data_IF_452837654717
#
_entry.id   IF_452837654717
#
_cell.length_a   1.000
_cell.length_b   1.000
_cell.length_c   1.000
_cell.angle_alpha   90.00
_cell.angle_beta   90.00
_cell.angle_gamma   90.00
#
_symmetry.space_group_name_H-M   'P 1'
#
loop_
_entity.id
_entity.type
_entity.pdbx_description
1 polymer ?
#
# COMPACT_ATOMS: atom_id res chain seq x y z
N UNK A 1 -22.62 -0.67 0.33
CA UNK A 1 -20.93 -1.27 0.16
C UNK A 1 -20.95 -1.24 -1.58
N UNK A 2 -21.81 -1.73 -2.91
CA UNK A 2 -21.76 -1.98 -3.91
C UNK A 2 -21.37 -0.22 -4.81
N UNK A 3 -22.20 0.23 -4.11
CA UNK A 3 -21.95 1.62 -4.78
C UNK A 3 -20.49 2.16 -4.62
N UNK A 4 -20.46 2.26 -3.20
CA UNK A 4 -18.73 2.36 -2.63
C UNK A 4 -17.36 1.86 -3.33
N UNK A 5 -17.53 0.76 -3.74
CA UNK A 5 -16.89 0.04 -4.63
C UNK A 5 -16.56 0.31 -6.14
N UNK A 6 -17.89 0.52 -6.75
CA UNK A 6 -18.05 1.03 -8.09
C UNK A 6 -17.21 2.60 -8.00
N UNK A 7 -17.26 3.20 -6.99
CA UNK A 7 -16.51 4.69 -6.72
C UNK A 7 -15.24 4.49 -6.97
N UNK A 8 -14.77 3.29 -5.91
CA UNK A 8 -13.40 2.91 -6.00
C UNK A 8 -12.59 2.85 -6.81
N UNK A 9 -13.16 2.08 -8.07
CA UNK A 9 -13.02 1.15 -8.73
C UNK A 9 -12.43 2.70 -10.29
N UNK A 10 -13.94 2.92 -10.44
CA UNK A 10 -14.13 4.16 -11.35
C UNK A 10 -13.01 5.59 -11.36
N UNK A 11 -12.88 6.04 -10.02
CA UNK A 11 -11.62 6.90 -9.52
C UNK A 11 -10.17 6.41 -10.35
N UNK A 12 -10.14 5.25 -9.48
CA UNK A 12 -8.68 4.45 -9.62
C UNK A 12 -8.30 4.46 -11.42
N UNK A 13 -9.34 3.60 -12.26
CA UNK A 13 -9.69 3.38 -13.23
C UNK A 13 -9.28 5.45 -14.10
N UNK A 14 -10.18 6.04 -13.22
CA UNK A 14 -9.70 7.55 -14.03
C UNK A 14 -8.27 7.80 -13.73
N UNK A 15 -7.72 7.97 -12.34
CA UNK A 15 -6.52 8.46 -11.63
C UNK A 15 -5.21 7.40 -12.61
N UNK A 16 -5.27 6.20 -13.32
CA UNK A 16 -4.88 5.22 -13.65
C UNK A 16 -4.12 5.71 -15.50
N UNK A 17 -5.68 6.28 -15.85
CA UNK A 17 -5.74 7.02 -17.18
C UNK A 17 -4.56 8.40 -17.17
N UNK A 18 -5.07 9.24 -16.28
CA UNK A 18 -4.09 10.39 -16.06
C UNK A 18 -2.99 10.42 -15.68
N UNK A 19 -2.43 9.69 -15.12
CA UNK A 19 -0.95 8.80 -14.67
C UNK A 19 -0.44 8.27 -15.72
N UNK A 20 -1.37 7.29 -16.40
CA UNK A 20 -0.48 7.14 -17.39
C UNK A 20 0.08 8.58 -18.74
N UNK A 21 -0.99 9.14 -18.75
CA UNK A 21 -0.49 10.15 -19.51
C UNK A 21 0.16 11.14 -18.89
N UNK A 22 0.23 11.30 -17.83
CA UNK A 22 1.00 12.50 -16.91
C UNK A 22 2.73 12.14 -16.84
N UNK A 23 3.01 10.71 -16.77
CA UNK A 23 3.88 10.20 -16.35
C UNK A 23 4.75 9.43 -16.75
N UNK A 24 3.72 8.37 -17.83
CA UNK A 24 4.66 7.92 -18.71
C UNK A 24 5.41 8.58 -19.94
N UNK A 25 7.02 8.16 -20.27
CA UNK A 25 7.55 8.68 -21.69
C UNK A 25 6.66 8.83 -22.95
N UNK A 26 6.43 9.69 -23.74
CA UNK A 26 6.22 10.33 -24.88
C UNK A 26 6.20 9.68 -25.57
N UNK A 27 7.38 8.54 -26.00
CA UNK A 27 7.44 7.17 -26.91
C UNK A 27 7.04 6.05 -26.39
N UNK A 28 5.86 5.67 -25.53
CA UNK A 28 5.51 4.67 -24.97
C UNK A 28 4.00 4.94 -25.11
N UNK A 29 3.82 4.07 -26.13
CA UNK A 29 2.79 4.32 -26.55
C UNK A 29 1.39 3.49 -25.99
N UNK A 30 0.02 4.16 -25.65
CA UNK A 30 -0.89 4.04 -24.67
C UNK A 30 -1.85 2.61 -25.42
N UNK A 31 -1.57 1.41 -25.93
CA UNK A 31 -2.29 0.68 -26.97
C UNK A 31 -2.53 -0.15 -26.40
N UNK A 32 -3.60 -1.15 -26.93
CA UNK A 32 -4.09 -2.59 -26.23
C UNK A 32 -2.92 -3.36 -27.01
N UNK A 33 -2.45 -3.15 -28.05
CA UNK A 33 -1.29 -4.56 -28.30
C UNK A 33 -0.38 -4.61 -27.47
N UNK A 34 0.35 -3.41 -26.90
CA UNK A 34 1.60 -2.68 -26.09
C UNK A 34 0.73 -3.19 -24.63
N UNK A 35 -0.16 -3.11 -24.25
CA UNK A 35 -0.52 -3.59 -22.78
C UNK A 35 -0.43 -5.35 -22.96
N UNK A 36 -1.33 -5.87 -23.47
CA UNK A 36 -0.96 -7.31 -24.19
C UNK A 36 0.43 -7.28 -23.96
N UNK A 37 1.28 -7.27 -24.79
CA UNK A 37 2.39 -7.44 -24.60
C UNK A 37 3.16 -7.60 -23.61
N UNK A 38 3.47 -6.55 -22.82
CA UNK A 38 3.92 -5.88 -21.33
C UNK A 38 3.11 -7.35 -20.48
N UNK A 39 2.07 -7.10 -20.53
CA UNK A 39 1.10 -8.08 -19.14
C UNK A 39 2.16 -9.85 -19.33
N UNK A 40 1.78 -10.26 -20.69
CA UNK A 40 2.74 -11.33 -21.17
C UNK A 40 3.81 -11.22 -20.66
N UNK A 41 5.15 -10.08 -20.95
CA UNK A 41 6.35 -10.57 -20.55
C UNK A 41 6.47 -10.20 -19.05
N UNK A 42 5.65 -9.64 -18.32
CA UNK A 42 5.40 -9.71 -16.68
C UNK A 42 4.62 -10.48 -16.31
N UNK A 43 4.16 -11.43 -16.69
CA UNK A 43 2.80 -12.37 -16.14
C UNK A 43 3.15 -12.50 -14.27
N UNK A 44 4.42 -13.47 -14.91
CA UNK A 44 5.09 -13.80 -13.62
C UNK A 44 4.79 -12.68 -12.03
N UNK A 45 5.30 -11.78 -12.24
CA UNK A 45 5.72 -10.76 -11.04
C UNK A 45 3.87 -10.20 -11.00
N UNK A 46 2.91 -9.78 -12.08
CA UNK A 46 1.48 -9.53 -12.25
C UNK A 46 1.08 -11.02 -11.32
N UNK A 47 1.06 -11.96 -11.50
CA UNK A 47 1.02 -12.89 -10.63
C UNK A 47 1.26 -13.00 -9.24
N UNK A 48 2.62 -12.53 -9.13
CA UNK A 48 3.00 -12.78 -7.33
C UNK A 48 2.22 -11.91 -6.74
N UNK A 49 2.18 -10.78 -7.10
CA UNK A 49 1.38 -9.43 -6.73
C UNK A 49 0.07 -9.68 -6.34
N UNK A 50 -0.44 -10.03 -7.40
CA UNK A 50 -1.98 -10.50 -7.25
C UNK A 50 -2.44 -11.74 -5.74
N UNK A 51 -1.09 -12.79 -5.99
CA UNK A 51 -1.32 -13.68 -4.63
C UNK A 51 -0.88 -13.01 -3.54
N UNK A 52 -0.04 -12.43 -3.15
CA UNK A 52 0.31 -11.22 -1.84
C UNK A 52 -0.93 -10.31 -1.24
N UNK A 53 -1.94 -10.18 -2.78
CA UNK A 53 -3.46 -9.21 -2.42
C UNK A 53 -4.14 -9.96 -2.02
N UNK A 54 -4.08 -11.13 -2.46
CA UNK A 54 -4.94 -12.27 -2.05
C UNK A 54 -4.74 -12.79 -0.89
N UNK A 55 -3.67 -13.16 -0.22
CA UNK A 55 -3.01 -13.42 0.78
C UNK A 55 -3.36 -12.60 2.18
N UNK A 56 -3.23 -11.40 1.52
CA UNK A 56 -3.64 -10.37 2.38
C UNK A 56 -5.57 -10.55 2.75
N UNK A 57 -5.83 -10.04 1.20
CA UNK A 57 -7.51 -10.39 2.00
C UNK A 57 -8.25 -11.37 2.40
N UNK A 58 -7.36 -12.87 2.82
CA UNK A 58 -7.53 -14.19 3.41
C UNK A 58 -6.99 -13.71 4.62
N UNK A 59 -6.40 -13.19 4.95
CA UNK A 59 -5.62 -12.80 6.12
C UNK A 59 -6.86 -12.07 7.18
N UNK A 60 -6.79 -10.79 5.84
CA UNK A 60 -8.17 -10.04 6.92
C UNK A 60 -9.60 -10.87 7.26
N UNK A 61 -9.31 -11.77 6.43
CA UNK A 61 -10.80 -12.22 6.18
C UNK A 61 -11.36 -13.20 7.61
N UNK A 62 -10.15 -14.21 7.57
CA UNK A 62 -9.88 -15.52 8.32
C UNK A 62 -9.31 -15.58 9.57
N UNK A 63 -8.42 -14.43 9.43
CA UNK A 63 -7.90 -14.26 10.57
C UNK A 63 -7.69 -13.04 11.65
N UNK A 64 -8.37 -12.18 11.43
CA UNK A 64 -8.77 -11.31 12.31
C UNK A 64 -9.64 -11.52 13.78
N UNK A 65 -10.62 -12.95 13.60
CA UNK A 65 -11.15 -13.69 14.56
C UNK A 65 -10.42 -14.23 15.30
N UNK A 66 -8.85 -14.86 15.07
CA UNK A 66 -7.92 -15.24 15.88
C UNK A 66 -7.12 -14.81 16.68
N UNK A 67 -7.23 -13.66 16.83
CA UNK A 67 -6.29 -12.71 17.93
C UNK A 67 -7.11 -12.26 18.33
N UNK A 68 -8.65 -11.88 18.45
CA UNK A 68 -9.73 -11.78 19.05
C UNK A 68 -10.06 -13.10 20.44
N UNK A 69 -9.90 -14.13 19.79
CA UNK A 69 -10.15 -15.42 20.28
C UNK A 69 -8.64 -15.86 21.49
N UNK A 70 -7.67 -15.07 21.20
CA UNK A 70 -6.48 -15.34 21.80
C UNK A 70 -5.79 -14.31 22.63
N UNK A 71 -7.15 -13.17 22.66
CA UNK A 71 -7.02 -12.06 23.53
C UNK A 71 -5.62 -11.36 24.22
N UNK A 72 -5.15 -11.54 22.74
CA UNK A 72 -3.67 -10.88 22.63
C UNK A 72 -4.06 -9.46 22.17
N UNK A 73 -3.57 -8.49 22.98
CA UNK A 73 -3.57 -7.04 22.55
C UNK A 73 -2.16 -6.56 23.31
N UNK A 74 -1.57 -5.40 22.51
CA UNK A 74 -0.54 -4.98 22.35
C UNK A 74 -0.60 -3.25 22.33
N UNK A 75 -1.50 -2.73 22.00
CA UNK A 75 -2.33 -1.47 22.09
C UNK A 75 -1.61 -0.90 23.32
N UNK A 76 -1.49 -1.43 24.78
CA UNK A 76 -1.21 -0.81 26.02
C UNK A 76 0.30 -0.56 26.14
N UNK A 77 1.15 -1.47 25.33
CA UNK A 77 2.71 -0.85 25.26
C UNK A 77 2.83 -0.02 24.31
N UNK A 78 2.14 0.52 23.28
CA UNK A 78 2.33 1.72 22.29
C UNK A 78 1.94 3.08 22.83
N UNK A 79 0.48 2.61 23.84
CA UNK A 79 0.23 3.51 24.64
C UNK A 79 0.61 4.26 25.65
N UNK A 80 2.09 3.65 26.40
CA UNK A 80 2.90 3.55 27.10
C UNK A 80 4.16 4.33 26.67
N UNK A 81 4.16 4.11 25.71
CA UNK A 81 5.17 4.86 24.67
C UNK A 81 4.89 6.36 24.43
N UNK A 82 3.87 6.55 23.43
CA UNK A 82 3.58 8.02 23.29
C UNK A 82 2.30 8.15 24.05
N UNK A 83 1.52 7.46 24.41
CA UNK A 83 0.74 8.24 24.96
C UNK A 83 -0.77 8.37 24.15
N UNK A 84 -1.05 10.07 24.73
CA UNK A 84 -2.09 10.80 23.58
C UNK A 84 -1.56 11.44 22.47
N UNK A 85 -0.31 11.68 21.81
CA UNK A 85 0.47 12.39 20.84
C UNK A 85 -0.31 12.51 19.50
N UNK A 86 -1.22 11.41 19.15
CA UNK A 86 -1.72 12.03 17.67
C UNK A 86 -3.02 12.89 18.00
N UNK A 87 -3.61 12.99 19.34
CA UNK A 87 -4.66 14.21 19.39
C UNK A 87 -3.54 15.82 18.83
N UNK A 88 -2.75 15.71 18.75
CA UNK A 88 -2.04 17.14 17.89
C UNK A 88 -2.44 16.98 16.37
N UNK A 89 -2.57 15.66 16.01
CA UNK A 89 -2.73 15.93 14.54
C UNK A 89 -4.30 16.18 14.26
N UNK A 90 -5.18 16.02 15.48
CA UNK A 90 -6.42 16.77 15.37
C UNK A 90 -6.94 18.33 15.84
N UNK A 91 -5.48 18.61 15.89
CA UNK A 91 -5.57 20.03 16.89
C UNK A 91 -6.22 21.33 16.01
N UNK A 92 -6.35 21.22 14.94
CA UNK A 92 -7.29 21.79 13.77
C UNK A 92 -7.70 20.82 12.82
N UNK A 93 -9.33 20.71 13.17
CA UNK A 93 -9.84 20.01 11.78
C UNK A 93 -10.69 21.05 11.51
N UNK A 94 -10.79 20.69 9.87
CA UNK A 94 -11.87 21.14 8.87
C UNK A 94 -12.37 20.61 7.73
N UNK A 95 -13.28 21.00 7.19
CA UNK A 95 -13.99 19.82 6.12
C UNK A 95 -13.24 19.61 4.66
N UNK A 96 -12.76 20.85 4.84
CA UNK A 96 -11.79 20.62 3.61
C UNK A 96 -10.87 19.46 3.54
N UNK A 97 -9.83 19.95 4.90
CA UNK A 97 -8.32 19.33 4.98
C UNK A 97 -8.65 18.00 5.15
N UNK A 98 -9.81 17.25 5.81
CA UNK A 98 -10.62 16.27 5.96
C UNK A 98 -11.17 15.25 4.79
N UNK A 99 -11.37 16.05 3.61
CA UNK A 99 -11.89 15.26 2.61
C UNK A 99 -10.77 14.98 1.49
N UNK A 100 -9.51 16.00 1.66
CA UNK A 100 -7.84 15.81 1.76
C UNK A 100 -7.64 14.60 1.68
N UNK A 101 -7.30 14.52 3.09
CA UNK A 101 -6.19 13.31 4.09
C UNK A 101 -7.63 11.93 3.45
N UNK A 102 -8.80 12.07 3.44
CA UNK A 102 -9.45 11.21 3.12
C UNK A 102 -9.08 10.69 1.80
N UNK A 103 -8.91 11.40 1.06
CA UNK A 103 -9.34 11.03 0.04
C UNK A 103 -7.09 10.57 -0.77
N UNK A 104 -6.54 11.21 -0.24
CA UNK A 104 -5.31 10.27 -0.24
C UNK A 104 -5.07 9.04 0.90
N UNK A 105 -5.82 8.81 1.68
CA UNK A 105 -5.78 7.82 2.59
C UNK A 105 -6.98 6.75 1.59
N UNK A 106 -7.76 6.95 0.93
CA UNK A 106 -8.77 6.03 0.28
C UNK A 106 -8.36 6.15 -0.87
N UNK A 107 -8.33 7.02 -2.18
CA UNK A 107 -8.13 6.91 -3.45
C UNK A 107 -6.73 7.07 -4.03
N UNK A 108 -6.16 7.75 -3.18
CA UNK A 108 -4.50 8.05 -3.66
C UNK A 108 -3.44 6.83 -3.93
N UNK A 109 -3.90 6.57 -2.28
CA UNK A 109 -3.00 5.32 -1.95
C UNK A 109 -3.17 3.90 -2.82
N UNK A 110 -4.40 3.51 -3.34
CA UNK A 110 -4.97 2.57 -4.20
C UNK A 110 -3.95 2.72 -5.13
N UNK A 111 -4.29 4.24 -5.77
CA UNK A 111 -3.68 4.59 -7.23
C UNK A 111 -2.23 4.21 -6.78
N UNK A 112 -1.64 4.95 -6.32
CA UNK A 112 -0.15 4.59 -6.16
C UNK A 112 0.21 3.21 -5.76
N UNK A 113 0.24 2.26 -5.40
CA UNK A 113 0.33 0.58 -5.33
C UNK A 113 0.00 0.53 -6.54
N UNK A 114 -1.35 0.53 -7.06
CA UNK A 114 -1.14 -0.60 -8.60
C UNK A 114 -0.94 0.56 -9.60
N UNK A 115 -0.50 2.01 -9.73
CA UNK A 115 -0.12 2.75 -10.71
C UNK A 115 1.58 2.26 -10.99
N UNK A 116 2.14 2.15 -9.96
CA UNK A 116 3.11 2.17 -9.41
C UNK A 116 3.86 0.96 -10.55
N UNK A 117 3.37 -0.26 -10.34
CA UNK A 117 3.43 -1.60 -11.46
C UNK A 117 2.74 -1.36 -12.34
N UNK A 118 1.98 -0.63 -13.11
CA UNK A 118 1.05 -0.44 -14.28
C UNK A 118 2.74 0.40 -14.51
N UNK A 119 2.74 1.37 -14.41
CA UNK A 119 3.78 2.03 -14.81
C UNK A 119 5.15 1.86 -15.12
N UNK A 120 5.87 0.94 -14.04
CA UNK A 120 7.40 0.14 -14.69
C UNK A 120 7.03 -0.77 -15.43
N UNK A 121 6.05 -1.70 -15.54
CA UNK A 121 5.48 -2.76 -16.37
C UNK A 121 5.40 -2.10 -17.61
N UNK A 122 4.69 -0.81 -18.31
CA UNK A 122 4.65 -0.24 -19.03
C UNK A 122 5.67 0.35 -19.68
N UNK A 123 6.59 0.99 -18.91
CA UNK A 123 8.27 1.45 -19.17
C UNK A 123 8.89 0.58 -19.50
N UNK A 124 8.48 -0.71 -19.41
CA UNK A 124 9.37 -1.87 -19.32
C UNK A 124 10.78 -1.80 -18.32
N UNK A 125 10.47 -1.16 -17.33
CA UNK A 125 12.14 -1.08 -16.55
C UNK A 125 11.44 -2.42 -15.21
N UNK A 126 12.36 -3.13 -15.89
CA UNK A 126 12.65 -5.16 -15.32
C UNK A 126 12.71 -4.50 -13.77
N UNK A 127 13.98 -3.96 -13.63
CA UNK A 127 14.44 -4.16 -12.38
C UNK A 127 13.35 -3.35 -11.71
N UNK A 128 12.88 -2.03 -11.75
CA UNK A 128 12.03 -1.86 -10.70
C UNK A 128 10.72 -2.42 -10.61
N UNK A 129 9.67 -3.24 -11.26
CA UNK A 129 9.51 -4.41 -11.55
C UNK A 129 9.75 -5.45 -10.26
N UNK A 130 10.99 -5.67 -10.80
CA UNK A 130 11.29 -6.81 -9.79
C UNK A 130 11.24 -5.83 -7.95
N UNK A 131 12.04 -5.29 -8.02
CA UNK A 131 12.03 -4.11 -6.74
C UNK A 131 10.96 -3.91 -5.99
N UNK A 132 9.79 -3.37 -6.89
CA UNK A 132 8.91 -3.46 -6.14
C UNK A 132 7.94 -4.78 -5.70
N UNK A 133 7.73 -5.50 -6.80
CA UNK A 133 7.25 -7.07 -6.25
C UNK A 133 7.84 -7.63 -5.28
N UNK A 134 9.01 -7.85 -5.13
CA UNK A 134 9.75 -8.21 -3.74
C UNK A 134 10.02 -7.29 -2.76
N UNK A 135 9.73 -5.76 -2.69
CA UNK A 135 9.61 -4.68 -1.37
C UNK A 135 7.94 -5.24 -1.05
N UNK A 136 6.91 -4.97 -2.13
CA UNK A 136 5.90 -5.70 -1.54
C UNK A 136 5.40 -7.27 -0.70
N UNK A 137 5.95 -7.92 -1.22
CA UNK A 137 5.94 -9.11 -0.66
C UNK A 137 7.04 -9.37 0.85
N UNK A 138 7.94 -8.65 0.52
CA UNK A 138 8.79 -8.14 1.86
C UNK A 138 7.84 -7.32 3.65
N UNK A 139 7.24 -6.61 2.91
CA UNK A 139 6.40 -5.49 3.25
C UNK A 139 4.97 -6.67 4.09
N UNK A 140 4.51 -7.36 3.60
CA UNK A 140 3.30 -8.23 4.25
C UNK A 140 4.44 -9.41 5.08
N UNK A 141 5.29 -10.62 4.45
CA UNK A 141 5.79 -10.60 4.96
C UNK A 141 6.25 -10.86 6.59
N UNK A 142 6.65 -9.55 6.72
CA UNK A 142 7.54 -8.68 7.80
C UNK A 142 5.90 -8.34 8.92
N UNK A 143 5.13 -7.56 7.88
CA UNK A 143 3.85 -7.05 8.88
C UNK A 143 3.21 -8.18 9.39
N UNK A 144 3.42 -9.43 8.54
CA UNK A 144 1.94 -10.30 9.25
C UNK A 144 2.04 -10.98 10.12
N UNK A 145 2.96 -11.32 10.97
CA UNK A 145 3.48 -11.99 12.33
C UNK A 145 2.78 -10.79 13.13
N UNK A 146 3.17 -9.42 13.21
CA UNK A 146 2.57 -8.36 13.79
C UNK A 146 1.05 -8.70 13.94
N UNK A 147 0.53 -8.35 12.84
CA UNK A 147 -0.77 -8.46 12.89
C UNK A 147 -1.83 -9.32 13.45
N UNK A 148 -0.90 -10.83 13.93
CA UNK A 148 -1.56 -12.10 13.97
C UNK A 148 -1.53 -12.59 15.43
N UNK A 149 -0.08 -12.06 16.13
CA UNK A 149 1.20 -12.19 17.21
C UNK A 149 0.72 -10.80 18.20
N UNK A 150 0.74 -9.63 17.73
CA UNK A 150 1.19 -8.46 18.45
C UNK A 150 -0.12 -7.15 17.81
N UNK A 151 -1.17 -7.81 18.16
CA UNK A 151 -2.44 -7.05 17.11
C UNK A 151 -2.09 -5.47 18.22
N UNK A 152 -2.60 -4.51 17.74
CA UNK A 152 -2.45 -2.67 18.20
C UNK A 152 -3.73 -2.47 17.25
N UNK A 153 -5.25 -1.82 18.44
CA UNK A 153 -6.09 -1.39 17.88
C UNK A 153 -5.91 0.12 17.21
N UNK A 154 -6.40 0.62 16.46
CA UNK A 154 -6.48 2.14 16.10
C UNK A 154 -6.85 3.11 17.56
N UNK A 155 -6.53 4.48 17.21
CA UNK A 155 -6.29 5.55 17.63
C UNK A 155 -7.33 6.16 18.43
N UNK A 156 -8.79 6.13 17.16
CA UNK A 156 -9.92 6.61 18.18
C UNK A 156 -11.14 5.05 18.92
N UNK A 157 -10.50 4.04 18.63
CA UNK A 157 -10.95 3.39 19.98
C UNK A 157 -10.66 3.48 20.94
N UNK A 158 -9.16 3.73 21.20
CA UNK A 158 -8.38 3.48 22.42
C UNK A 158 -8.73 5.11 22.79
N UNK A 159 -8.37 5.88 22.85
CA UNK A 159 -7.72 7.24 22.95
C UNK A 159 -9.07 8.01 23.38
N UNK A 160 -9.51 8.47 23.87
CA UNK A 160 -10.73 9.57 24.39
C UNK A 160 -10.50 10.39 23.58
N UNK A 161 -11.34 11.40 22.82
CA UNK A 161 -10.80 12.68 22.27
C UNK A 161 -9.87 12.54 21.18
N UNK A 162 -9.69 11.32 20.46
CA UNK A 162 -9.82 10.78 19.00
C UNK A 162 -10.78 10.30 18.10
N UNK A 163 -11.47 11.33 17.42
CA UNK A 163 -12.19 11.32 16.66
C UNK A 163 -11.96 10.90 15.60
N UNK A 164 -12.59 9.30 14.89
CA UNK A 164 -12.71 8.63 13.85
C UNK A 164 -13.07 9.60 12.38
N UNK A 165 -12.25 10.67 12.13
CA UNK A 165 -12.80 11.13 11.18
C UNK A 165 -12.79 11.02 9.88
N UNK A 166 -12.20 9.23 9.56
CA UNK A 166 -12.52 8.77 8.11
C UNK A 166 -13.65 8.46 8.01
N UNK A 167 -15.05 7.98 9.23
CA UNK A 167 -15.87 7.86 8.66
C UNK A 167 -16.89 8.92 8.69
N UNK A 168 -16.39 10.28 8.88
CA UNK A 168 -17.30 11.63 8.81
C UNK A 168 -17.65 11.99 7.30
N UNK A 169 -16.76 11.38 6.19
CA UNK A 169 -16.86 12.20 4.87
C UNK A 169 -17.98 11.98 4.69
N UNK A 170 -18.69 10.39 4.29
CA UNK A 170 -19.31 10.02 3.54
C UNK A 170 -20.32 8.57 4.21
N UNK A 171 -21.42 8.68 4.80
CA UNK A 171 -22.14 7.36 5.17
C UNK A 171 -22.17 6.15 3.92
N UNK A 172 -21.73 6.06 2.71
CA UNK A 172 -21.83 5.16 1.95
C UNK A 172 -20.17 4.71 2.28
N UNK A 173 -18.84 5.28 2.32
CA UNK A 173 -17.57 5.25 2.74
C UNK A 173 -17.19 5.06 4.18
N UNK A 174 -18.28 5.29 4.99
CA UNK A 174 -17.99 4.67 6.32
C UNK A 174 -18.47 3.09 6.16
N UNK A 175 -19.41 3.10 5.71
CA UNK A 175 -20.08 1.54 6.21
C UNK A 175 -18.86 0.81 5.11
N UNK A 176 -18.40 1.05 3.57
CA UNK A 176 -17.72 0.10 3.35
C UNK A 176 -16.42 -0.23 4.11
N UNK A 177 -15.59 1.07 4.92
CA UNK A 177 -14.36 0.64 5.58
C UNK A 177 -14.75 -0.14 6.59
N UNK A 178 -15.71 0.36 7.08
CA UNK A 178 -15.89 -1.15 8.12
C UNK A 178 -16.27 -2.01 7.76
N UNK A 179 -16.81 -2.61 6.84
CA UNK A 179 -16.77 -3.42 6.36
C UNK A 179 -15.62 -4.71 5.69
N UNK A 180 -14.57 -3.67 5.67
CA UNK A 180 -13.53 -4.07 5.01
C UNK A 180 -12.18 -4.23 5.32
N UNK A 181 -11.86 -3.26 6.22
CA UNK A 181 -11.32 -3.32 7.62
C UNK A 181 -10.90 -3.85 9.16
N UNK A 182 -9.54 -4.48 9.72
CA UNK A 182 -9.98 -4.75 10.70
C UNK A 182 -9.62 -3.12 11.68
N UNK A 183 -10.11 -3.22 12.78
CA UNK A 183 -9.82 -2.69 13.89
C UNK A 183 -8.31 -2.33 14.47
N UNK A 184 -7.27 -3.14 14.50
CA UNK A 184 -6.37 -3.80 15.37
C UNK A 184 -5.18 -4.41 14.39
N UNK A 185 -5.07 -4.14 13.18
CA UNK A 185 -4.17 -4.42 12.32
C UNK A 185 -3.09 -3.39 11.92
N UNK A 186 -2.90 -2.21 12.96
CA UNK A 186 -2.39 -0.87 13.10
C UNK A 186 -0.71 -1.05 12.61
N UNK A 187 -0.28 -2.23 13.52
CA UNK A 187 1.32 -2.25 13.71
C UNK A 187 2.09 -3.32 13.09
N UNK A 188 3.29 -3.13 11.89
CA UNK A 188 3.62 -1.70 11.74
C UNK A 188 2.41 -1.63 10.21
N UNK A 189 2.54 0.52 10.54
CA UNK A 189 1.66 1.08 9.00
C UNK A 189 1.51 0.55 7.99
N UNK A 190 1.38 -0.50 7.38
CA UNK A 190 1.21 -0.88 6.10
C UNK A 190 1.35 0.28 5.09
N UNK A 191 0.43 1.16 5.22
CA UNK A 191 -0.19 2.29 4.65
C UNK A 191 1.12 3.39 4.19
N UNK A 192 1.38 3.13 4.93
CA UNK A 192 3.21 4.46 5.68
C UNK A 192 4.16 3.39 4.62
N UNK A 193 4.31 2.43 4.93
CA UNK A 193 5.29 1.66 4.93
C UNK A 193 5.40 1.07 2.88
N UNK A 194 4.26 0.67 2.18
CA UNK A 194 4.37 0.70 1.25
C UNK A 194 4.33 2.26 -0.03
N UNK A 195 3.64 3.06 0.83
CA UNK A 195 3.62 4.25 0.22
C UNK A 195 5.45 4.99 0.14
N UNK A 196 5.85 4.80 1.18
CA UNK A 196 7.28 5.33 1.58
C UNK A 196 8.43 4.06 0.43
N UNK A 197 7.43 2.82 0.64
CA UNK A 197 8.40 1.73 -0.69
C UNK A 197 8.44 2.20 -1.95
N UNK A 198 7.01 2.98 -2.29
CA UNK A 198 7.02 3.07 -3.40
C UNK A 198 7.92 4.59 -4.23
N UNK A 199 8.11 5.69 -2.91
CA UNK A 199 8.49 7.03 -3.18
C UNK A 199 10.30 6.23 -2.89
N UNK A 200 10.25 5.37 -2.45
CA UNK A 200 11.85 5.17 -2.31
C UNK A 200 12.84 4.16 -3.72
N UNK A 201 11.40 3.46 -4.10
CA UNK A 201 12.22 2.82 -5.29
C UNK A 201 12.25 3.70 -6.56
N UNK A 202 11.04 4.84 -6.52
CA UNK A 202 11.20 5.84 -7.57
C UNK A 202 12.20 6.58 -7.24
N UNK A 203 12.86 6.82 -6.45
CA UNK A 203 14.20 7.61 -5.66
C UNK A 203 15.42 6.87 -6.64
N UNK A 204 15.03 5.37 -6.64
CA UNK A 204 16.00 4.71 -7.61
C UNK A 204 16.44 4.90 -8.86
N UNK A 205 14.87 5.42 -9.46
CA UNK A 205 14.75 5.50 -10.76
C UNK A 205 15.33 7.18 -11.65
N UNK A 206 15.09 6.67 -12.83
CA UNK A 206 15.43 7.86 -14.04
C UNK A 206 13.91 8.80 -14.05
N UNK A 207 12.86 8.35 -13.32
CA UNK A 207 11.86 9.04 -13.54
C UNK A 207 11.21 10.20 -12.39
N UNK A 208 11.69 11.27 -12.49
CA UNK A 208 11.37 12.12 -12.12
C UNK A 208 10.24 13.21 -11.66
N UNK A 209 9.29 13.11 -12.21
CA UNK A 209 7.73 13.69 -12.35
C UNK A 209 7.43 12.20 -11.70
N UNK A 210 7.64 11.16 -11.47
CA UNK A 210 7.07 10.20 -11.37
C UNK A 210 7.99 10.32 -9.71
N UNK A 211 8.59 10.31 -9.30
CA UNK A 211 9.45 10.36 -7.90
C UNK A 211 8.93 11.49 -6.90
N UNK A 212 8.95 12.69 -7.60
CA UNK A 212 8.01 14.14 -6.98
C UNK A 212 6.92 13.27 -6.22
N UNK A 213 6.20 12.82 -7.07
CA UNK A 213 4.38 12.65 -7.43
C UNK A 213 4.44 11.44 -6.24
N UNK A 214 5.03 10.68 -6.34
CA UNK A 214 5.72 9.46 -5.21
C UNK A 214 5.30 9.85 -3.69
N UNK A 215 6.39 10.66 -3.59
CA UNK A 215 7.01 11.21 -2.13
C UNK A 215 5.86 12.66 -1.61
N UNK A 216 4.87 13.25 -2.31
CA UNK A 216 4.38 14.40 -1.69
C UNK A 216 3.00 12.97 -2.00
N UNK A 217 2.92 11.96 -2.52
CA UNK A 217 1.87 10.84 -1.91
C UNK A 217 2.02 10.10 -0.93
N UNK A 218 3.25 9.94 -0.22
CA UNK A 218 3.46 9.27 1.04
C UNK A 218 3.34 9.86 1.97
N UNK A 219 4.13 11.27 2.04
CA UNK A 219 4.13 12.46 3.01
C UNK A 219 2.00 12.72 3.04
N UNK A 220 1.61 12.99 2.64
CA UNK A 220 0.31 13.33 2.71
C UNK A 220 -0.29 11.76 3.23
N UNK A 221 -0.34 10.71 2.49
CA UNK A 221 -0.81 9.38 3.38
C UNK A 221 0.02 9.46 4.84
N UNK A 222 0.80 9.31 5.50
CA UNK A 222 1.65 9.20 6.34
C UNK A 222 0.30 10.34 7.23
N UNK A 223 0.53 11.89 6.99
CA UNK A 223 -0.34 12.85 7.34
C UNK A 223 -1.64 12.25 7.70
N UNK A 224 -2.24 11.84 6.87
CA UNK A 224 -3.68 11.15 6.79
C UNK A 224 -3.84 9.87 7.49
N UNK A 225 -3.10 9.38 7.80
CA UNK A 225 -3.46 7.96 9.00
C UNK A 225 -3.07 8.56 10.48
N UNK A 226 -2.51 10.10 10.54
CA UNK A 226 -2.21 10.46 11.69
C UNK A 226 -3.88 11.35 12.09
N UNK A 227 -4.06 12.29 10.95
CA UNK A 227 -5.10 13.01 11.02
C UNK A 227 -6.63 12.67 10.89
N UNK A 228 -6.87 11.03 10.35
CA UNK A 228 -7.91 10.81 10.34
C UNK A 228 -8.32 9.65 11.44
N UNK A 229 -6.93 9.54 12.94
CA UNK A 229 -7.41 9.13 14.07
C UNK A 229 -7.24 7.85 14.29
N UNK A 230 -6.50 6.99 13.20
CA UNK A 230 -6.57 5.36 12.92
C UNK A 230 -5.56 5.12 13.29
N UNK A 231 -4.01 5.58 13.19
CA UNK A 231 -2.69 4.84 13.51
C UNK A 231 -1.85 5.96 14.58
N UNK A 232 -1.07 5.17 15.38
CA UNK A 232 -0.31 5.45 15.91
C UNK A 232 0.94 6.08 16.00
N UNK A 233 1.78 7.40 16.38
CA UNK A 233 3.09 7.72 15.62
C UNK A 233 4.01 6.39 15.10
N UNK A 234 3.76 5.78 16.09
CA UNK A 234 4.96 4.58 16.33
C UNK A 234 5.29 3.13 15.26
N UNK A 235 3.55 3.04 15.00
CA UNK A 235 3.08 2.43 13.83
C UNK A 235 3.75 3.28 12.56
N UNK A 236 3.61 4.36 12.93
CA UNK A 236 4.14 5.17 11.08
C UNK A 236 5.74 5.05 11.33
N UNK A 237 6.59 5.42 12.56
CA UNK A 237 7.56 5.08 12.17
C UNK A 237 8.39 3.84 11.94
N UNK A 238 7.89 2.61 12.44
CA UNK A 238 7.75 1.31 12.27
C UNK A 238 7.52 1.13 10.56
N UNK A 239 6.20 1.67 10.06
CA UNK A 239 6.09 1.75 8.67
C UNK A 239 7.16 2.40 8.34
N UNK A 240 7.45 3.26 7.93
CA UNK A 240 8.68 4.31 7.84
C UNK A 240 10.50 3.46 7.28
N UNK A 241 10.33 2.81 8.28
CA UNK A 241 11.91 1.61 8.54
C UNK A 241 11.43 0.60 7.77
N UNK A 242 10.25 0.10 7.70
CA UNK A 242 10.13 -1.43 6.95
C UNK A 242 10.10 -0.93 5.48
N UNK A 243 9.56 0.30 4.93
CA UNK A 243 9.42 1.20 3.86
C UNK A 243 10.68 0.52 2.87
N UNK A 244 11.58 1.56 4.19
CA UNK A 244 12.76 2.04 3.44
C UNK A 244 13.54 0.42 3.02
N UNK A 245 13.89 -0.20 4.38
CA UNK A 245 14.10 -1.43 4.68
C UNK A 245 13.80 -2.35 2.90
N UNK A 246 12.27 -2.60 2.79
CA UNK A 246 11.66 -3.54 1.79
C UNK A 246 12.43 -2.60 0.34
N UNK A 247 11.99 -1.56 0.55
CA UNK A 247 12.51 -0.76 -1.20
C UNK A 247 14.09 -1.14 -1.43
N UNK A 248 15.01 -0.85 -0.14
CA UNK A 248 16.66 -0.95 -0.48
C UNK A 248 16.94 -1.99 -1.04
N UNK A 249 16.67 -3.13 0.04
CA UNK A 249 16.28 -4.90 -0.40
C UNK A 249 16.10 -5.42 -1.50
N UNK A 250 14.81 -4.82 -2.33
CA UNK A 250 14.13 -4.84 -3.53
C UNK A 250 14.92 -4.23 -4.45
N UNK A 251 15.87 -3.00 -4.34
CA UNK A 251 16.50 -2.77 -5.58
C UNK A 251 17.85 -3.03 -5.40
N UNK A 252 18.54 -3.49 -4.54
CA UNK A 252 19.97 -3.91 -4.01
C UNK A 252 19.95 -5.35 -4.70
N UNK A 253 18.88 -6.32 -4.58
CA UNK A 253 19.60 -7.57 -4.79
C UNK A 253 19.95 -7.69 -6.34
N UNK A 254 21.06 -8.44 -6.25
CA UNK A 254 21.25 -8.87 -7.42
C UNK A 254 20.18 -10.09 -8.17
N UNK A 255 19.45 -9.88 -9.51
CA UNK A 255 18.12 -10.75 -9.39
C UNK A 255 18.94 -11.60 -10.73
N UNK A 256 20.01 -11.91 -11.04
CA UNK A 256 20.95 -12.55 -11.83
C UNK A 256 21.12 -14.46 -11.32
N UNK A 257 20.72 -14.16 -9.92
CA UNK A 257 20.40 -15.53 -8.98
C UNK A 257 19.03 -16.24 -8.29
N UNK A 258 18.23 -15.27 -9.40
CA UNK A 258 16.94 -15.91 -9.16
C UNK A 258 16.64 -17.11 -10.19
N UNK A 259 16.59 -18.14 -8.92
CA UNK A 259 15.79 -19.74 -9.30
C UNK A 259 15.07 -19.61 -9.96
N UNK A 260 13.84 -18.97 -10.03
CA UNK A 260 12.73 -18.81 -10.64
C UNK A 260 12.81 -18.05 -12.12
N UNK A 261 13.66 -17.30 -12.86
CA UNK A 261 14.13 -16.92 -13.49
C UNK A 261 14.54 -18.04 -14.42
N UNK A 262 15.80 -19.13 -14.03
CA UNK A 262 16.16 -19.56 -14.65
C UNK A 262 14.94 -21.13 -14.90
N UNK A 263 13.99 -21.30 -13.46
CA UNK A 263 13.51 -22.55 -13.44
C UNK A 263 12.29 -22.22 -14.59
N UNK A 264 11.85 -21.20 -14.84
CA UNK A 264 10.75 -20.62 -15.93
C UNK A 264 11.41 -20.80 -17.19
N UNK A 265 12.71 -20.39 -17.57
CA UNK A 265 13.41 -20.40 -18.83
C UNK A 265 13.54 -21.61 -19.07
N UNK A 266 14.08 -22.43 -17.90
CA UNK A 266 13.95 -24.48 -18.34
C UNK A 266 12.38 -24.87 -18.57
N UNK A 267 11.60 -24.35 -17.88
CA UNK A 267 9.99 -24.83 -18.49
C UNK A 267 9.60 -23.76 -19.61
N UNK A 268 10.09 -23.13 -20.29
CA UNK A 268 9.74 -22.10 -21.34
C UNK A 268 10.46 -22.98 -22.44
N UNK A 269 11.74 -23.46 -22.16
CA UNK A 269 12.34 -23.87 -23.11
C UNK A 269 12.02 -25.14 -23.72
N UNK A 270 11.39 -26.32 -22.29
CA UNK A 270 10.68 -27.21 -22.58
C UNK A 270 9.23 -27.73 -23.48
N UNK A 271 8.44 -26.49 -22.81
CA UNK A 271 7.21 -26.20 -23.76
C UNK A 271 7.42 -25.84 -25.75
N UNK A 272 8.58 -25.37 -25.49
CA UNK A 272 9.20 -24.51 -27.35
C UNK A 272 9.61 -25.91 -28.18
N UNK A 273 10.02 -27.48 -27.24
CA UNK A 273 10.50 -28.19 -28.19
C UNK A 273 9.36 -29.36 -28.12
#
# INVERSE_FOLDING_TARGET
MLLMLLILITTNLFLIYVGSKVFLPDDVPLSRQRAKRMAYKYKAYIFAIILVFFLNFLENKIFQNIADYLAINSTSIIYSIEGSMVKFAQSFVEPILTGYFFSFYVFVYMFIIIFSLIFYIYSDSLKEVKATTLAFLLNYLIALPFFLFSPVYETWHVINGVSPLIFSVSPIASDFIIGVNGINNCFPSLHTSLAITIATIASFSDKTKWKIFAWFSAISIILSTLYLGIHWISDIIAGIGLGIFSAYIGYKIDYNLDPIDHLLEKIIKKIRR
#
